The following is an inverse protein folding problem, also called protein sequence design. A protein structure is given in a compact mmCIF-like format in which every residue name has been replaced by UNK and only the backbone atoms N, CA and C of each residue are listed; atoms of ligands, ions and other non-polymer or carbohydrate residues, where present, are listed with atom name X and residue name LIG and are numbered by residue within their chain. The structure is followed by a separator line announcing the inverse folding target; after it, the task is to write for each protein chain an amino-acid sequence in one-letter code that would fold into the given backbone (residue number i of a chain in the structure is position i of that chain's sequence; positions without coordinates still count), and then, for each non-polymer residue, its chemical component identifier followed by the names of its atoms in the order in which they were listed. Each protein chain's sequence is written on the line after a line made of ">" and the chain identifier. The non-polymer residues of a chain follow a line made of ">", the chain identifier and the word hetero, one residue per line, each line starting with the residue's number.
data_IF_341603223698
#
_entry.id   IF_341603223698
#
_cell.length_a   1.000
_cell.length_b   1.000
_cell.length_c   1.000
_cell.angle_alpha   90.00
_cell.angle_beta   90.00
_cell.angle_gamma   90.00
#
_symmetry.space_group_name_H-M   'P 1'
#
loop_
_entity.id
_entity.type
_entity.pdbx_description
1 polymer ?
#
# COMPACT_ATOMS: atom_id res chain seq x y z
N UNK A 1 9.14 -2.21 25.80
CA UNK A 1 8.60 -0.53 24.88
C UNK A 1 7.70 -0.02 25.94
N UNK A 2 7.56 1.52 25.91
CA UNK A 2 6.90 2.60 26.52
C UNK A 2 5.82 2.60 26.27
N UNK A 3 5.50 2.27 24.61
CA UNK A 3 3.74 2.44 24.37
C UNK A 3 3.45 1.40 24.10
N UNK A 4 1.58 1.52 23.83
CA UNK A 4 0.91 0.83 23.14
C UNK A 4 1.72 0.23 21.52
N UNK A 5 1.00 -0.91 20.85
CA UNK A 5 1.35 -0.55 19.66
C UNK A 5 1.01 0.33 18.41
N UNK A 6 -0.48 0.86 19.32
CA UNK A 6 -1.03 2.30 18.53
C UNK A 6 -0.10 3.33 18.53
N UNK A 7 0.05 3.15 19.44
CA UNK A 7 0.71 4.84 20.01
C UNK A 7 1.89 4.84 19.34
N UNK A 8 2.69 3.36 19.53
CA UNK A 8 4.14 3.48 18.83
C UNK A 8 3.88 3.44 16.49
N UNK A 9 2.93 2.97 16.58
CA UNK A 9 2.26 3.55 15.17
C UNK A 9 2.08 5.10 15.31
N UNK A 10 1.35 5.42 15.44
CA UNK A 10 1.17 7.12 15.40
C UNK A 10 2.14 7.85 15.77
N UNK A 11 3.19 7.39 16.15
CA UNK A 11 4.29 8.16 16.64
C UNK A 11 5.32 8.23 15.65
N UNK A 12 5.51 6.65 15.28
CA UNK A 12 6.54 6.55 13.82
C UNK A 12 5.86 7.35 12.90
N UNK A 13 4.25 7.28 12.44
CA UNK A 13 3.90 8.06 11.42
C UNK A 13 3.81 9.73 11.48
N UNK A 14 3.73 10.42 12.79
CA UNK A 14 3.96 11.50 12.87
C UNK A 14 5.59 11.66 12.74
N UNK A 15 6.75 11.04 12.89
CA UNK A 15 8.40 11.17 12.81
C UNK A 15 8.01 10.91 11.42
N UNK A 16 7.69 10.23 10.58
CA UNK A 16 7.80 10.75 9.23
C UNK A 16 7.35 11.66 8.03
N UNK A 17 6.47 12.39 9.19
CA UNK A 17 5.44 13.66 8.41
C UNK A 17 6.01 15.29 8.89
N UNK A 18 7.23 14.84 10.07
CA UNK A 18 7.55 15.93 10.58
C UNK A 18 8.61 16.53 10.35
N UNK A 19 9.50 15.80 9.56
CA UNK A 19 11.24 15.83 9.48
C UNK A 19 11.56 16.71 8.60
N UNK A 20 12.91 17.09 7.96
CA UNK A 20 13.55 17.86 6.57
C UNK A 20 12.91 16.47 5.80
N UNK A 21 12.36 16.59 4.73
CA UNK A 21 11.84 15.78 3.83
C UNK A 21 10.60 14.75 4.65
N UNK A 22 10.36 13.80 3.81
CA UNK A 22 9.28 12.88 4.37
C UNK A 22 10.04 11.13 4.22
N UNK A 23 9.62 10.54 5.56
CA UNK A 23 9.86 9.42 5.47
C UNK A 23 8.62 8.47 4.65
N UNK A 24 9.04 8.54 3.14
CA UNK A 24 7.62 7.27 2.96
C UNK A 24 7.92 6.21 2.79
N UNK A 25 9.13 5.76 3.22
CA UNK A 25 9.15 4.11 3.70
C UNK A 25 8.23 3.84 4.65
N UNK A 26 8.70 4.25 5.57
CA UNK A 26 7.88 4.04 6.96
C UNK A 26 5.71 4.14 6.80
N UNK A 27 5.92 5.27 5.86
CA UNK A 27 4.41 5.65 5.55
C UNK A 27 4.17 4.41 4.48
N UNK A 28 4.99 4.19 3.89
CA UNK A 28 4.01 2.85 2.88
C UNK A 28 3.98 1.51 4.21
N UNK A 29 5.11 1.63 4.98
CA UNK A 29 5.09 -0.24 5.75
C UNK A 29 4.20 0.06 6.57
N UNK A 30 3.43 1.06 7.51
CA UNK A 30 2.66 1.02 8.30
C UNK A 30 1.65 0.96 7.19
N UNK A 31 0.70 2.01 6.86
CA UNK A 31 -0.21 1.92 6.11
C UNK A 31 -0.59 1.09 5.16
N UNK A 32 0.74 0.28 4.24
CA UNK A 32 -0.09 -0.39 3.80
C UNK A 32 -0.01 -2.23 4.32
N UNK A 33 0.22 -2.55 5.62
CA UNK A 33 0.45 -3.00 6.16
C UNK A 33 -0.58 -3.35 7.52
N UNK A 34 -1.10 -2.12 8.48
CA UNK A 34 -1.92 -2.33 9.45
C UNK A 34 -3.47 -3.22 8.50
N UNK A 35 -3.95 -4.05 9.61
CA UNK A 35 -5.52 -3.85 9.48
C UNK A 35 -6.55 -2.39 9.15
N UNK A 36 -7.83 -2.84 9.02
CA UNK A 36 -8.69 -1.82 9.10
C UNK A 36 -8.72 -1.84 10.27
N UNK A 37 -9.43 -2.71 11.39
CA UNK A 37 -9.25 -2.06 12.67
C UNK A 37 -8.35 -1.51 13.69
N UNK A 38 -6.88 -1.97 13.28
CA UNK A 38 -5.78 -1.06 13.47
C UNK A 38 -5.88 0.15 12.83
N UNK A 39 -5.61 0.56 11.64
CA UNK A 39 -5.51 2.21 11.33
C UNK A 39 -6.94 2.76 11.55
N UNK A 40 -7.95 2.33 11.90
CA UNK A 40 -9.34 3.32 12.51
C UNK A 40 -8.34 3.22 13.83
N UNK A 41 -7.95 2.67 14.65
CA UNK A 41 -7.69 3.03 16.06
C UNK A 41 -6.38 3.88 15.83
N UNK A 42 -5.62 3.73 14.88
CA UNK A 42 -4.64 4.48 15.06
C UNK A 42 -5.04 6.11 14.46
N UNK A 43 -5.81 6.43 13.40
CA UNK A 43 -6.23 7.53 13.13
C UNK A 43 -6.91 8.25 14.40
N UNK A 44 -7.93 7.19 15.33
CA UNK A 44 -8.26 7.85 16.87
C UNK A 44 -7.55 8.64 17.58
N UNK A 45 -6.29 7.65 17.90
CA UNK A 45 -5.17 8.17 18.97
C UNK A 45 -4.29 9.06 18.00
N UNK A 46 -3.78 9.12 16.90
CA UNK A 46 -3.08 10.38 16.35
C UNK A 46 -3.42 11.54 16.40
N UNK A 47 -5.14 11.62 16.26
CA UNK A 47 -6.15 12.80 16.90
C UNK A 47 -6.10 13.27 17.93
N UNK A 48 -5.79 12.28 18.86
CA UNK A 48 -6.24 12.93 20.53
C UNK A 48 -4.49 12.95 20.92
N UNK A 49 -3.16 12.24 20.20
CA UNK A 49 -2.29 12.53 20.72
C UNK A 49 -1.38 13.82 20.33
N UNK A 50 -1.84 14.27 18.56
CA UNK A 50 -1.22 15.49 18.59
C UNK A 50 -2.23 16.29 17.69
N UNK A 51 -3.47 16.21 18.25
CA UNK A 51 -4.56 16.91 17.82
C UNK A 51 -4.60 17.51 16.23
N UNK A 52 -4.57 16.58 15.31
CA UNK A 52 -3.81 16.49 14.27
C UNK A 52 -4.72 15.22 13.30
N UNK A 53 -5.46 15.39 12.13
CA UNK A 53 -5.63 14.22 11.51
C UNK A 53 -4.37 13.89 10.88
N UNK A 54 -4.22 12.33 10.96
CA UNK A 54 -3.07 11.53 10.19
C UNK A 54 -3.78 11.78 8.41
N UNK A 55 -4.58 12.14 7.97
CA UNK A 55 -5.06 12.30 6.59
C UNK A 55 -4.15 13.96 6.21
N UNK A 56 -4.57 14.68 7.10
CA UNK A 56 -4.21 15.76 6.64
C UNK A 56 -2.60 16.41 6.45
N UNK A 57 -1.99 15.41 7.84
CA UNK A 57 -0.54 15.33 7.76
C UNK A 57 0.05 14.66 6.54
N UNK A 58 -0.47 13.75 5.83
CA UNK A 58 -0.18 12.95 4.09
C UNK A 58 -0.26 13.98 3.45
N UNK A 59 -1.29 14.33 3.18
CA UNK A 59 -1.75 15.53 2.45
C UNK A 59 -1.21 15.97 2.00
N UNK A 60 -0.59 17.43 3.47
CA UNK A 60 0.41 18.43 3.21
C UNK A 60 1.61 17.67 3.02
N UNK A 61 2.55 16.38 3.31
CA UNK A 61 3.77 15.72 3.26
C UNK A 61 4.48 14.92 1.80
N UNK A 62 3.19 14.77 1.20
CA UNK A 62 2.95 13.84 0.01
C UNK A 62 2.21 14.45 -1.19
N UNK A 63 2.91 14.05 -2.57
CA UNK A 63 2.40 14.86 -3.58
C UNK A 63 1.87 13.05 -4.75
N UNK A 64 1.20 13.84 -5.73
CA UNK A 64 1.18 12.47 -6.74
C UNK A 64 0.05 11.77 -6.67
N UNK A 65 0.37 10.45 -7.16
CA UNK A 65 0.02 9.30 -6.78
C UNK A 65 -0.20 8.91 -5.75
N UNK A 66 1.30 9.03 -4.95
CA UNK A 66 1.51 8.12 -3.75
C UNK A 66 0.45 8.90 -2.69
N UNK A 67 0.74 10.09 -2.87
CA UNK A 67 -0.40 11.02 -1.52
C UNK A 67 -2.03 10.23 -1.49
N UNK A 68 -2.32 9.83 -3.14
CA UNK A 68 -3.43 9.02 -2.82
C UNK A 68 -3.77 7.91 -2.61
N UNK A 69 -2.49 6.80 -2.92
CA UNK A 69 -2.75 5.62 -1.99
C UNK A 69 -2.27 5.69 -0.92
N UNK A 70 -1.45 6.85 -0.21
CA UNK A 70 -1.36 6.63 1.03
C UNK A 70 -2.69 7.31 1.60
N UNK A 71 -3.43 7.88 1.62
CA UNK A 71 -4.81 8.38 2.27
C UNK A 71 -5.87 7.65 1.84
N UNK A 72 -5.89 6.76 0.58
CA UNK A 72 -6.54 5.32 0.64
C UNK A 72 -6.77 4.03 1.39
N UNK A 73 -5.28 4.16 1.95
CA UNK A 73 -5.07 3.48 2.65
C UNK A 73 -5.18 3.32 4.00
N UNK A 74 -4.69 4.75 4.36
CA UNK A 74 -5.07 5.51 6.17
C UNK A 74 -6.78 5.12 6.65
N UNK A 75 -7.78 5.21 5.60
CA UNK A 75 -8.69 4.91 5.70
C UNK A 75 -9.46 3.74 6.59
N UNK A 76 -8.62 3.07 6.20
CA UNK A 76 -8.80 1.22 6.92
C UNK A 76 -10.29 0.77 6.59
N UNK A 77 -10.37 1.26 5.24
CA UNK A 77 -12.16 1.15 4.49
C UNK A 77 -11.79 -0.21 3.45
N UNK A 78 -10.85 -1.00 3.40
CA UNK A 78 -10.40 -2.18 2.31
C UNK A 78 -11.92 -3.20 2.99
N UNK A 79 -12.65 -3.83 1.50
CA UNK A 79 -13.52 -4.72 2.22
C UNK A 79 -13.02 -5.79 2.59
N UNK A 80 -13.23 -6.35 3.80
CA UNK A 80 -12.94 -7.92 4.36
C UNK A 80 -13.61 -9.27 3.53
N UNK A 81 -14.57 -9.34 3.19
CA UNK A 81 -15.07 -10.10 2.08
C UNK A 81 -14.30 -11.29 1.23
N UNK A 82 -14.72 -12.46 1.84
CA UNK A 82 -13.67 -13.75 1.51
C UNK A 82 -14.07 -14.06 0.35
N UNK A 83 -15.18 -13.87 -0.37
CA UNK A 83 -16.01 -13.74 -1.59
C UNK A 83 -15.19 -13.75 -2.91
N UNK A 84 -14.71 -14.16 -4.13
CA UNK A 84 -14.36 -13.65 -5.22
C UNK A 84 -15.42 -14.12 -6.76
N UNK A 85 -15.87 -12.88 -6.61
CA UNK A 85 -16.55 -13.00 -8.14
C UNK A 85 -15.41 -12.78 -9.29
N UNK A 86 -15.35 -14.04 -10.18
CA UNK A 86 -14.77 -14.83 -11.06
C UNK A 86 -14.65 -13.47 -11.85
N UNK A 87 -16.05 -13.63 -12.54
CA UNK A 87 -16.11 -12.30 -13.66
C UNK A 87 -15.45 -10.87 -13.16
N UNK A 88 -15.49 -10.54 -12.28
CA UNK A 88 -15.21 -9.20 -11.71
C UNK A 88 -13.57 -9.28 -11.93
N UNK A 89 -12.75 -10.45 -11.53
CA UNK A 89 -11.65 -10.11 -11.10
C UNK A 89 -11.15 -10.50 -12.26
N UNK A 90 -11.51 -11.19 -13.32
CA UNK A 90 -11.24 -10.95 -14.67
C UNK A 90 -11.58 -9.96 -15.56
N UNK A 91 -12.52 -8.99 -15.27
CA UNK A 91 -12.68 -7.75 -15.63
C UNK A 91 -11.40 -7.21 -14.96
N UNK A 92 -11.32 -7.15 -13.53
CA UNK A 92 -9.75 -6.40 -13.43
C UNK A 92 -8.67 -6.87 -13.54
N UNK A 93 -8.49 -8.02 -13.81
CA UNK A 93 -6.99 -8.03 -14.39
C UNK A 93 -6.83 -7.92 -15.79
N UNK A 94 -7.98 -7.77 -16.65
CA UNK A 94 -7.88 -7.20 -18.01
C UNK A 94 -7.77 -5.59 -17.76
N UNK A 95 -8.37 -4.88 -16.69
CA UNK A 95 -8.00 -3.63 -16.85
C UNK A 95 -6.66 -3.05 -15.87
N UNK A 96 -5.96 -3.90 -15.18
CA UNK A 96 -4.30 -3.62 -15.16
C UNK A 96 -3.67 -3.60 -15.96
N UNK A 97 -3.80 -5.23 -16.84
CA UNK A 97 -2.90 -5.12 -18.08
C UNK A 97 -3.33 -4.21 -18.88
N UNK A 98 -4.52 -3.36 -18.87
CA UNK A 98 -4.64 -2.36 -20.37
C UNK A 98 -4.33 -1.44 -19.50
N UNK A 99 -4.20 -0.81 -18.22
CA UNK A 99 -3.63 -0.16 -17.98
C UNK A 99 -1.97 0.47 -17.41
N UNK A 100 -1.70 -1.14 -17.62
CA UNK A 100 -0.04 -1.24 -17.59
C UNK A 100 0.65 -1.35 -18.97
N UNK A 101 0.39 -2.37 -19.21
CA UNK A 101 1.31 -3.45 -20.36
C UNK A 101 0.97 -2.82 -21.57
N UNK A 102 -0.24 -2.57 -21.76
CA UNK A 102 -1.14 -2.65 -22.89
C UNK A 102 -0.73 -1.14 -23.47
N UNK A 103 0.01 0.14 -22.74
CA UNK A 103 -0.05 1.25 -23.73
C UNK A 103 1.64 2.10 -22.70
N UNK A 104 1.94 3.26 -23.57
CA UNK A 104 3.06 3.38 -23.35
C UNK A 104 3.13 4.27 -21.47
N UNK A 105 3.57 3.43 -20.87
CA UNK A 105 3.46 4.45 -19.07
C UNK A 105 2.34 3.36 -18.59
N UNK A 106 2.24 3.73 -16.98
CA UNK A 106 1.04 3.45 -16.31
C UNK A 106 0.06 4.11 -16.32
N UNK A 107 -1.25 3.64 -16.16
CA UNK A 107 -2.24 4.42 -15.75
C UNK A 107 -2.69 4.20 -13.96
N UNK A 108 -1.75 4.69 -13.31
CA UNK A 108 -1.40 4.73 -11.89
C UNK A 108 -2.79 4.71 -10.94
N UNK A 109 -4.09 5.32 -11.47
CA UNK A 109 -5.49 5.44 -11.06
C UNK A 109 -5.92 4.45 -11.53
N UNK A 110 -5.85 3.20 -12.44
CA UNK A 110 -6.03 2.09 -12.20
C UNK A 110 -5.89 0.92 -11.55
N UNK A 111 -4.41 1.17 -10.73
CA UNK A 111 -3.77 0.33 -10.06
C UNK A 111 -4.48 0.81 -8.60
N UNK A 112 -4.58 1.99 -8.66
CA UNK A 112 -5.20 2.51 -7.15
C UNK A 112 -6.46 2.31 -6.72
N UNK A 113 -7.24 2.32 -7.97
CA UNK A 113 -8.75 1.70 -7.21
C UNK A 113 -8.83 0.36 -7.50
N UNK A 114 -7.89 -0.46 -8.32
CA UNK A 114 -8.21 -2.07 -7.74
C UNK A 114 -7.59 -2.72 -6.64
N UNK A 115 -6.49 -2.21 -6.41
CA UNK A 115 -5.34 -2.84 -5.40
C UNK A 115 -5.77 -1.65 -3.81
N UNK A 116 -6.43 -0.82 -3.56
CA UNK A 116 -6.71 -0.17 -2.64
C UNK A 116 -8.42 -0.38 -1.98
N UNK A 117 -9.25 -0.92 -3.35
CA UNK A 117 -10.60 -1.14 -2.68
C UNK A 117 -11.14 -2.19 -3.04
N UNK A 118 -10.30 -3.63 -3.37
CA UNK A 118 -10.77 -4.58 -3.57
C UNK A 118 -10.48 -5.54 -2.28
N UNK A 119 -11.22 -6.55 -1.85
CA UNK A 119 -10.61 -7.11 -0.49
C UNK A 119 -9.16 -7.51 -1.37
N UNK A 120 -8.52 -8.45 -0.43
CA UNK A 120 -7.26 -9.81 -0.23
C UNK A 120 -7.73 -10.75 -0.87
N UNK A 121 -9.33 -11.37 -0.34
CA UNK A 121 -9.47 -12.66 -1.60
C UNK A 121 -9.92 -12.36 -2.89
N UNK A 122 -10.97 -10.76 -3.12
CA UNK A 122 -10.61 -10.69 -4.62
C UNK A 122 -9.56 -10.46 -5.28
N UNK A 123 -8.50 -10.01 -5.08
CA UNK A 123 -7.43 -9.38 -5.55
C UNK A 123 -6.44 -10.58 -5.69
N UNK A 124 -6.79 -11.97 -4.70
CA UNK A 124 -5.81 -13.26 -5.05
C UNK A 124 -6.29 -13.57 -6.41
N UNK A 125 -7.88 -13.65 -6.49
CA UNK A 125 -8.33 -14.33 -8.03
C UNK A 125 -8.02 -13.34 -8.59
N UNK A 126 -8.13 -11.98 -8.54
CA UNK A 126 -7.66 -10.93 -10.13
C UNK A 126 -6.10 -11.80 -10.53
N UNK A 127 -5.46 -11.67 -9.54
CA UNK A 127 -3.35 -11.90 -9.98
C UNK A 127 -3.76 -13.63 -10.23
N UNK A 128 -4.44 -14.38 -10.06
CA UNK A 128 -4.69 -15.18 -10.87
C UNK A 128 -4.94 -14.98 -12.43
N UNK A 129 -6.45 -14.53 -12.43
CA UNK A 129 -6.56 -14.05 -13.71
C UNK A 129 -5.84 -13.12 -14.80
N UNK A 130 -4.83 -12.46 -14.10
CA UNK A 130 -4.01 -11.69 -14.61
C UNK A 130 -3.21 -12.45 -15.63
N UNK A 131 -2.62 -14.15 -15.18
CA UNK A 131 -2.13 -14.97 -16.02
C UNK A 131 -2.47 -15.01 -17.27
N UNK A 132 -3.55 -15.01 -17.79
CA UNK A 132 -4.60 -15.10 -18.68
C UNK A 132 -3.61 -14.32 -19.87
N UNK A 133 -3.91 -12.77 -19.44
CA UNK A 133 -3.61 -11.31 -20.32
C UNK A 133 -1.96 -11.51 -20.41
N UNK A 134 -1.76 -11.72 -19.74
CA UNK A 134 0.38 -11.34 -19.01
C UNK A 134 1.09 -12.41 -19.04
N UNK A 135 2.18 -12.66 -19.75
CA UNK A 135 3.34 -13.47 -19.40
C UNK A 135 4.30 -12.94 -17.58
N UNK A 136 3.86 -11.48 -17.47
CA UNK A 136 4.56 -11.25 -16.22
C UNK A 136 3.34 -11.50 -14.71
N UNK A 137 4.17 -11.82 -14.08
CA UNK A 137 3.47 -11.65 -13.00
C UNK A 137 3.09 -10.33 -12.18
N UNK A 138 1.94 -9.97 -11.83
CA UNK A 138 1.60 -8.58 -11.47
C UNK A 138 2.51 -8.32 -10.54
N UNK A 139 3.56 -8.71 -9.62
CA UNK A 139 4.90 -7.34 -8.79
C UNK A 139 5.39 -7.46 -10.01
N UNK A 140 6.33 -7.68 -11.66
CA UNK A 140 6.82 -7.94 -12.14
C UNK A 140 6.15 -6.68 -13.25
N UNK A 141 5.02 -6.90 -13.45
CA UNK A 141 4.32 -5.80 -14.00
C UNK A 141 3.80 -4.16 -13.41
N UNK A 142 4.23 -4.47 -11.85
CA UNK A 142 3.95 -2.99 -11.19
C UNK A 142 5.59 -2.58 -11.37
N UNK A 143 6.98 -3.40 -11.41
CA UNK A 143 8.07 -3.15 -11.48
C UNK A 143 8.05 -2.62 -12.73
N UNK A 144 7.90 -3.00 -13.68
CA UNK A 144 8.04 -2.58 -15.21
C UNK A 144 7.72 -1.48 -15.47
N UNK A 145 6.16 -1.02 -15.36
CA UNK A 145 5.39 -0.06 -15.28
C UNK A 145 5.49 1.58 -14.58
N UNK A 146 5.65 1.45 -13.23
CA UNK A 146 5.68 1.94 -12.34
C UNK A 146 6.99 2.27 -11.89
N UNK A 147 7.49 4.05 -11.30
CA UNK A 147 8.89 4.16 -10.79
C UNK A 147 8.71 4.62 -9.09
N UNK A 148 9.61 5.08 -8.60
CA UNK A 148 9.72 5.69 -7.15
C UNK A 148 8.88 5.18 -6.32
N UNK A 149 8.48 6.21 -5.48
CA UNK A 149 7.85 5.57 -4.33
C UNK A 149 6.07 5.15 -4.44
N UNK A 150 5.48 5.47 -5.59
CA UNK A 150 4.65 5.03 -6.00
C UNK A 150 4.70 3.15 -6.30
N UNK A 151 5.48 3.04 -7.11
CA UNK A 151 6.25 1.67 -6.92
C UNK A 151 6.16 0.90 -5.49
N UNK A 152 6.70 1.62 -4.78
CA UNK A 152 6.97 1.34 -3.52
C UNK A 152 5.54 0.94 -2.89
N UNK A 153 4.67 1.17 -3.05
CA UNK A 153 3.64 1.73 -2.08
C UNK A 153 2.59 0.08 -2.85
N UNK A 154 2.43 0.41 -4.17
CA UNK A 154 2.10 -0.96 -4.67
C UNK A 154 2.49 -2.18 -4.41
N UNK A 155 3.86 -2.15 -4.63
CA UNK A 155 4.72 -3.68 -3.90
C UNK A 155 4.25 -3.98 -2.71
N UNK A 156 4.13 -2.92 -1.54
CA UNK A 156 3.86 -3.19 -0.55
C UNK A 156 2.65 -3.79 -0.21
N UNK A 157 1.37 -3.51 -0.92
CA UNK A 157 0.66 -3.75 -0.78
C UNK A 157 0.30 -5.21 -1.56
N UNK A 158 0.95 -5.78 -2.71
CA UNK A 158 0.61 -7.07 -3.04
C UNK A 158 1.61 -7.76 -2.19
N UNK A 159 2.67 -7.60 -2.07
CA UNK A 159 3.68 -8.27 -0.74
C UNK A 159 2.98 -8.61 0.38
N UNK A 160 2.51 -7.66 1.09
CA UNK A 160 2.30 -7.96 2.80
C UNK A 160 0.42 -8.71 2.33
N UNK A 161 0.13 -8.67 1.21
CA UNK A 161 -1.12 -10.14 0.64
C UNK A 161 -0.76 -11.18 0.66
N UNK A 162 -0.11 -11.09 -0.07
CA UNK A 162 1.04 -12.76 -0.19
C UNK A 162 1.45 -13.38 0.63
N UNK A 163 2.44 -12.80 1.14
CA UNK A 163 3.10 -12.86 2.47
C UNK A 163 3.50 -11.88 3.52
N UNK A 164 2.78 -11.45 4.46
CA UNK A 164 3.35 -10.66 5.67
C UNK A 164 4.29 -10.59 6.37
N UNK A 165 4.67 -11.87 6.85
CA UNK A 165 5.92 -12.08 7.70
C UNK A 165 7.06 -12.09 6.61
N UNK A 166 7.23 -12.57 5.21
CA UNK A 166 8.38 -12.90 4.51
C UNK A 166 8.15 -10.83 4.04
N UNK A 167 7.22 -10.30 3.47
CA UNK A 167 7.20 -8.51 3.59
C UNK A 167 8.75 -8.09 4.68
N UNK A 168 8.09 -8.64 5.52
CA UNK A 168 8.89 -7.91 7.23
C UNK A 168 10.48 -8.31 7.23
N UNK A 169 10.31 -9.59 7.34
CA UNK A 169 11.88 -10.32 7.12
C UNK A 169 12.39 -9.58 5.38
N UNK A 170 11.86 -9.43 4.31
CA UNK A 170 12.30 -8.57 3.55
C UNK A 170 13.10 -7.29 3.74
N UNK A 171 12.38 -6.15 4.57
CA UNK A 171 12.56 -5.12 5.09
C UNK A 171 13.59 -4.91 6.22
N UNK A 172 13.34 -6.28 7.18
CA UNK A 172 14.41 -6.07 7.99
C UNK A 172 15.58 -6.27 7.28
N UNK A 173 16.20 -7.18 5.93
CA UNK A 173 17.59 -7.62 5.43
C UNK A 173 17.47 -6.45 4.93
N UNK A 174 16.64 -5.51 4.33
CA UNK A 174 16.87 -4.34 3.34
C UNK A 174 17.72 -2.91 4.74
N UNK A 175 16.75 -2.85 5.42
CA UNK A 175 17.34 -2.14 6.52
C UNK A 175 19.02 -2.59 7.25
N UNK A 176 19.35 -3.67 7.27
CA UNK A 176 20.38 -4.23 7.87
C UNK A 176 21.54 -3.94 6.87
N UNK A 177 21.41 -4.32 5.65
CA UNK A 177 22.18 -3.92 4.49
C UNK A 177 22.80 -2.62 4.21
N UNK A 178 21.71 -1.53 4.13
CA UNK A 178 21.73 -0.31 4.01
C UNK A 178 22.99 0.47 5.82
N UNK A 179 22.73 -0.22 6.37
CA UNK A 179 23.84 0.11 7.54
C UNK A 179 25.31 -0.21 7.17
N UNK A 180 25.95 -1.14 6.20
CA UNK A 180 27.22 -1.75 5.97
C UNK A 180 27.97 -0.91 4.94
N UNK A 181 27.02 0.27 3.86
CA UNK A 181 27.09 0.79 2.67
C UNK A 181 26.99 2.12 3.00
#
# INVERSE_FOLDING_TARGET
>A
LLYSPVEYDCHELRRAVKGIGTDEEALIEILASRSNKRLKAINENYQTLFNRALEKDIVGDTSGYLKKLLVALSQGKRPESNDVNQDEAENDAKTLFEAGEKKWGTDESKFLEILCNRSNAHLKGVFEAYRQFSKKDIEDAIKSETSGNIRKGLLAIVRVMRNRPGYFAYQLKKALKSVFY
#
